data_IF_809271810315
#
_entry.id   IF_809271810315
#
_cell.length_a   1.000
_cell.length_b   1.000
_cell.length_c   1.000
_cell.angle_alpha   90.00
_cell.angle_beta   90.00
_cell.angle_gamma   90.00
#
_symmetry.space_group_name_H-M   'P 1'
#
loop_
_entity.id
_entity.type
_entity.pdbx_description
1 polymer ?
#
# COMPACT_ATOMS: atom_id res chain seq x y z
N UNK A 1 -16.29 -4.51 23.14
CA UNK A 1 -14.71 -5.69 23.01
C UNK A 1 -13.70 -5.81 21.53
N UNK A 2 -14.69 -4.97 20.59
CA UNK A 2 -13.75 -5.22 19.11
C UNK A 2 -12.95 -4.38 19.05
N UNK A 3 -12.84 -3.00 19.47
CA UNK A 3 -11.91 -2.22 18.96
C UNK A 3 -10.89 -2.50 19.87
N UNK A 4 -10.74 -3.12 21.16
CA UNK A 4 -9.24 -3.84 21.92
C UNK A 4 -8.33 -4.91 21.52
N UNK A 5 -9.22 -5.45 20.22
CA UNK A 5 -8.84 -7.02 19.42
C UNK A 5 -7.75 -5.55 18.61
N UNK A 6 -8.34 -5.42 17.87
CA UNK A 6 -7.89 -4.62 16.76
C UNK A 6 -6.60 -3.66 17.41
N UNK A 7 -6.55 -3.11 18.56
CA UNK A 7 -5.64 -2.62 19.01
C UNK A 7 -4.18 -3.25 19.19
N UNK A 8 -4.61 -4.15 20.04
CA UNK A 8 -3.71 -5.49 20.72
C UNK A 8 -3.05 -5.97 19.36
N UNK A 9 -4.11 -6.20 18.29
CA UNK A 9 -3.80 -6.92 17.05
C UNK A 9 -2.41 -5.85 16.14
N UNK A 10 -2.82 -4.69 15.93
CA UNK A 10 -1.82 -3.80 15.47
C UNK A 10 -0.89 -3.63 16.21
N UNK A 11 -0.61 -3.33 17.48
CA UNK A 11 0.35 -3.79 18.26
C UNK A 11 1.44 -4.87 18.27
N UNK A 12 0.87 -5.65 17.73
CA UNK A 12 1.39 -7.33 17.55
C UNK A 12 2.55 -6.80 16.04
N UNK A 13 1.62 -6.29 14.97
CA UNK A 13 2.13 -6.17 13.73
C UNK A 13 3.38 -4.67 13.82
N UNK A 14 3.16 -4.01 14.59
CA UNK A 14 4.01 -3.03 14.95
C UNK A 14 5.15 -2.99 15.54
N UNK A 15 5.02 -4.20 16.25
CA UNK A 15 5.93 -4.91 17.05
C UNK A 15 7.03 -5.89 16.09
N UNK A 16 6.21 -6.89 15.42
CA UNK A 16 6.72 -7.00 14.20
C UNK A 16 7.41 -6.64 13.47
N UNK A 17 6.95 -5.13 12.81
CA UNK A 17 7.73 -4.34 12.21
C UNK A 17 9.37 -3.85 12.98
N UNK A 18 8.97 -3.76 14.11
CA UNK A 18 10.00 -3.01 14.68
C UNK A 18 11.34 -4.15 14.72
N UNK A 19 10.89 -5.44 15.11
CA UNK A 19 11.99 -6.53 15.44
C UNK A 19 12.28 -6.64 13.74
N UNK A 20 11.68 -6.98 12.66
CA UNK A 20 12.22 -6.75 11.38
C UNK A 20 13.42 -5.58 10.97
N UNK A 21 12.86 -4.25 11.32
CA UNK A 21 13.52 -3.17 11.43
C UNK A 21 15.34 -3.54 12.39
N UNK A 22 14.92 -3.93 13.42
CA UNK A 22 16.38 -4.14 14.14
C UNK A 22 17.24 -5.78 13.59
N UNK A 23 16.69 -6.43 13.40
CA UNK A 23 17.09 -7.39 12.46
C UNK A 23 18.03 -6.75 11.10
N UNK A 24 17.61 -6.05 10.16
CA UNK A 24 17.71 -5.12 9.32
C UNK A 24 18.89 -4.70 9.47
N UNK A 25 19.30 -4.13 10.80
CA UNK A 25 20.18 -3.09 11.32
C UNK A 25 21.33 -4.18 11.81
N UNK A 26 21.37 -4.83 12.42
CA UNK A 26 22.31 -6.25 13.02
C UNK A 26 22.47 -6.72 11.79
N UNK A 27 21.90 -7.09 10.52
CA UNK A 27 22.59 -7.91 9.52
C UNK A 27 23.69 -6.67 8.92
N UNK A 28 22.78 -5.02 8.80
CA UNK A 28 23.90 -4.13 7.96
C UNK A 28 25.18 -4.40 8.58
N UNK A 29 24.89 -4.15 10.06
CA UNK A 29 26.22 -3.73 10.89
C UNK A 29 27.32 -4.88 10.87
N UNK A 30 26.93 -6.05 10.91
CA UNK A 30 27.31 -7.16 10.87
C UNK A 30 27.75 -7.87 9.72
N UNK A 31 27.65 -7.33 8.35
CA UNK A 31 27.61 -7.86 6.76
C UNK A 31 27.22 -9.64 7.04
N UNK A 32 25.76 -9.98 7.64
CA UNK A 32 25.87 -11.10 7.65
C UNK A 32 24.80 -10.80 6.32
N UNK A 33 24.83 -11.42 4.95
CA UNK A 33 24.41 -11.37 3.97
C UNK A 33 23.21 -12.66 4.32
N UNK A 34 23.72 -13.29 4.46
CA UNK A 34 22.46 -14.25 4.93
C UNK A 34 20.97 -13.89 5.37
N UNK A 35 21.31 -13.12 6.34
CA UNK A 35 20.59 -12.54 7.49
C UNK A 35 19.27 -11.56 6.80
N UNK A 36 20.13 -10.88 5.82
CA UNK A 36 19.22 -10.28 5.18
C UNK A 36 18.23 -10.68 4.14
N UNK A 37 18.46 -11.84 3.49
CA UNK A 37 17.14 -12.61 2.64
C UNK A 37 16.23 -13.51 3.74
N UNK A 38 16.37 -13.61 5.31
CA UNK A 38 15.58 -13.91 6.11
C UNK A 38 15.05 -12.47 6.49
N UNK A 39 15.48 -11.22 6.94
CA UNK A 39 14.68 -9.94 6.94
C UNK A 39 13.60 -9.93 5.60
N UNK A 40 14.30 -9.94 4.16
CA UNK A 40 13.66 -9.57 3.32
C UNK A 40 12.10 -10.70 2.99
N UNK A 41 12.42 -11.77 3.51
CA UNK A 41 11.46 -12.86 3.70
C UNK A 41 10.52 -12.15 4.86
N UNK A 42 10.85 -11.49 5.86
CA UNK A 42 10.06 -11.37 6.68
C UNK A 42 9.17 -10.68 7.01
N UNK A 43 9.88 -9.28 5.52
CA UNK A 43 9.27 -7.71 5.50
C UNK A 43 8.16 -8.28 4.68
N UNK A 44 8.69 -8.97 3.68
CA UNK A 44 7.36 -9.63 2.75
C UNK A 44 6.25 -9.99 3.39
N UNK A 45 6.45 -11.09 4.88
CA UNK A 45 5.41 -11.69 5.44
C UNK A 45 4.32 -10.63 6.09
N UNK A 46 5.48 -9.65 6.51
CA UNK A 46 4.40 -8.24 7.44
C UNK A 46 3.61 -7.73 5.97
N UNK A 47 4.43 -7.33 5.33
CA UNK A 47 3.62 -6.57 4.13
C UNK A 47 2.36 -7.30 3.51
N UNK A 48 2.37 -8.47 3.33
CA UNK A 48 0.98 -9.22 2.59
C UNK A 48 0.06 -9.33 4.11
N UNK A 49 0.03 -9.33 4.84
CA UNK A 49 -0.77 -9.65 6.28
C UNK A 49 -0.55 -8.65 7.50
N UNK A 50 0.24 -7.30 7.47
CA UNK A 50 0.17 -6.51 8.14
C UNK A 50 -0.42 -5.24 8.02
N UNK A 51 0.12 -4.77 6.66
CA UNK A 51 -0.23 -3.56 6.06
C UNK A 51 -1.61 -3.43 5.58
N UNK A 52 -2.75 -4.28 5.71
CA UNK A 52 -4.03 -3.78 5.57
C UNK A 52 -4.42 -3.55 7.37
N UNK A 53 -3.78 -4.21 8.36
CA UNK A 53 -3.95 -3.88 9.90
C UNK A 53 -2.97 -2.71 10.20
N UNK A 54 -2.09 -2.18 9.87
CA UNK A 54 -1.00 -1.11 10.41
C UNK A 54 -1.76 -0.15 9.34
N UNK A 55 -1.93 0.33 7.91
CA UNK A 55 -1.96 0.87 7.51
C UNK A 55 -3.74 1.05 6.51
N UNK A 56 -4.47 0.98 7.60
CA UNK A 56 -5.76 0.72 6.83
C UNK A 56 -6.29 2.23 6.21
N UNK A 57 -5.85 2.93 7.54
CA UNK A 57 -6.62 3.91 7.04
C UNK A 57 -5.91 4.90 6.19
N UNK A 58 -4.47 4.81 5.91
CA UNK A 58 -3.75 5.58 4.95
C UNK A 58 -3.91 4.71 3.35
N UNK A 59 -4.36 3.85 3.62
CA UNK A 59 -4.54 2.56 2.39
C UNK A 59 -6.38 3.26 1.97
N UNK A 60 -7.34 3.62 3.14
CA UNK A 60 -8.57 3.94 2.40
C UNK A 60 -8.11 5.41 2.54
N UNK A 61 -7.42 6.38 2.62
CA UNK A 61 -7.49 7.73 2.00
C UNK A 61 -6.82 7.55 0.48
N UNK A 62 -5.50 6.66 0.43
CA UNK A 62 -5.18 6.71 -1.12
C UNK A 62 -6.03 5.96 -2.23
N UNK A 63 -6.90 4.96 -1.76
CA UNK A 63 -7.33 4.27 -2.52
C UNK A 63 -8.67 5.22 -3.03
N UNK A 64 -9.65 6.67 -2.14
CA UNK A 64 -10.48 7.51 -2.41
C UNK A 64 -9.33 8.50 -3.60
N UNK A 65 -8.25 8.68 -3.36
CA UNK A 65 -7.88 9.51 -4.36
C UNK A 65 -7.39 8.79 -5.63
N UNK A 66 -7.31 7.09 -5.89
CA UNK A 66 -7.51 6.42 -6.83
C UNK A 66 -8.46 6.92 -7.66
N UNK A 67 -9.85 6.56 -6.81
CA UNK A 67 -10.78 6.89 -7.35
C UNK A 67 -11.23 8.21 -8.11
N UNK A 68 -11.10 9.20 -7.33
CA UNK A 68 -11.23 10.73 -7.72
C UNK A 68 -10.56 10.70 -9.41
N UNK A 69 -9.04 10.13 -9.18
CA UNK A 69 -8.38 10.18 -10.59
C UNK A 69 -8.79 9.63 -11.68
N UNK A 70 -9.55 8.48 -11.22
CA UNK A 70 -10.09 7.45 -12.24
C UNK A 70 -11.62 7.90 -13.09
N UNK A 71 -11.78 8.48 -12.14
CA UNK A 71 -13.12 9.41 -12.78
C UNK A 71 -12.64 10.50 -13.26
N UNK A 72 -12.24 11.28 -13.40
CA UNK A 72 -11.49 12.79 -13.75
C UNK A 72 -10.76 12.04 -15.11
N UNK A 73 -10.21 11.04 -14.91
CA UNK A 73 -9.77 10.15 -16.51
C UNK A 73 -10.70 9.71 -17.17
N UNK A 74 -11.90 8.97 -16.80
CA UNK A 74 -13.04 8.13 -17.78
C UNK A 74 -13.31 9.51 -18.07
N UNK A 75 -14.21 10.89 -17.40
CA UNK A 75 -14.54 12.03 -17.77
C UNK A 75 -14.19 12.67 -19.10
N UNK A 76 -12.31 12.68 -18.92
CA UNK A 76 -11.75 12.93 -19.70
C UNK A 76 -11.82 12.36 -21.07
N UNK A 77 -11.60 11.28 -20.89
CA UNK A 77 -11.74 10.47 -22.60
C UNK A 77 -13.25 10.41 -23.18
N UNK A 78 -14.25 10.27 -21.91
CA UNK A 78 -15.45 10.76 -23.01
C UNK A 78 -15.73 12.53 -23.39
N UNK A 79 -14.93 12.99 -23.17
CA UNK A 79 -15.58 14.60 -23.56
C UNK A 79 -14.55 14.36 -24.58
N UNK A 80 -13.07 13.36 -24.87
CA UNK A 80 -12.48 13.95 -26.50
C UNK A 80 -12.99 12.89 -27.32
N UNK A 81 -13.94 11.34 -26.66
CA UNK A 81 -14.19 10.98 -27.94
C UNK A 81 -15.61 11.86 -28.39
N UNK A 82 -16.32 12.52 -27.44
CA UNK A 82 -17.87 12.96 -27.79
C UNK A 82 -16.92 14.07 -28.50
N UNK A 83 -15.46 14.74 -28.56
CA UNK A 83 -15.60 16.15 -29.05
C UNK A 83 -15.23 15.63 -30.79
N UNK A 84 -14.72 14.04 -30.63
CA UNK A 84 -13.79 13.10 -31.93
C UNK A 84 -15.42 13.02 -33.27
N UNK A 85 -16.63 12.51 -32.35
CA UNK A 85 -17.84 12.37 -33.09
C UNK A 85 -18.27 13.55 -33.87
N UNK A 86 -18.59 14.92 -32.74
CA UNK A 86 -18.85 16.10 -33.10
C UNK A 86 -17.93 16.53 -34.44
N UNK A 87 -16.74 15.79 -34.52
CA UNK A 87 -15.78 16.86 -35.72
C UNK A 87 -16.17 15.54 -37.25
N UNK A 88 -16.37 14.43 -36.64
CA UNK A 88 -16.90 13.53 -38.18
C UNK A 88 -18.56 14.11 -38.45
N UNK A 89 -19.05 14.59 -37.84
CA UNK A 89 -20.57 14.68 -38.51
C UNK A 89 -20.34 15.80 -39.11
N UNK A 90 -19.51 17.16 -39.20
CA UNK A 90 -19.58 18.42 -39.68
C UNK A 90 -18.72 18.23 -41.07
N UNK A 91 -17.93 17.16 -41.49
CA UNK A 91 -17.43 16.72 -43.15
C UNK A 91 -18.28 15.92 -43.30
#
# INVERSE_FOLDING_TARGET
MRHKKEEVEKMKWMGLLFLALALFLIALSTKIYALNIFVIGLSLYIYDKGDRILFKEYNEYRNRKIEDVEVVREATITALQSKKLFKMKEE
#
